data_IF_082548264405
#
_entry.id   IF_082548264405
#
_cell.length_a   1.000
_cell.length_b   1.000
_cell.length_c   1.000
_cell.angle_alpha   90.00
_cell.angle_beta   90.00
_cell.angle_gamma   90.00
#
_symmetry.space_group_name_H-M   'P 1'
#
loop_
_entity.id
_entity.type
_entity.pdbx_description
1 polymer ?
#
# COMPACT_ATOMS: atom_id res chain seq x y z
N UNK A 1 -12.87 8.88 14.35
CA UNK A 1 -13.38 7.98 12.82
C UNK A 1 -12.99 9.22 12.01
N UNK A 2 -12.26 9.70 11.09
CA UNK A 2 -12.75 10.58 10.17
C UNK A 2 -13.12 9.24 9.21
N UNK A 3 -14.43 9.43 8.78
CA UNK A 3 -15.08 8.84 7.59
C UNK A 3 -14.89 9.66 6.20
N UNK A 4 -14.07 9.47 5.23
CA UNK A 4 -14.17 10.09 4.12
C UNK A 4 -15.34 9.44 3.89
N UNK A 5 -16.06 9.87 3.61
CA UNK A 5 -17.57 9.49 2.92
C UNK A 5 -17.17 9.77 1.30
N UNK A 6 -17.25 8.67 0.50
CA UNK A 6 -17.24 9.25 -0.90
C UNK A 6 -18.09 10.03 -1.47
N UNK A 7 -18.57 11.60 -0.91
CA UNK A 7 -19.35 12.26 -1.57
C UNK A 7 -19.79 12.35 -2.66
N UNK A 8 -20.45 12.09 -3.62
CA UNK A 8 -20.87 11.90 -4.57
C UNK A 8 -19.63 10.96 -5.97
N UNK A 9 -20.12 9.91 -6.20
CA UNK A 9 -19.63 9.11 -7.41
C UNK A 9 -20.22 9.61 -8.61
N UNK A 10 -20.21 10.60 -9.21
CA UNK A 10 -20.47 10.94 -10.43
C UNK A 10 -19.97 10.15 -11.44
N UNK A 11 -18.82 8.63 -11.39
CA UNK A 11 -18.55 7.99 -11.88
C UNK A 11 -16.87 8.58 -12.53
N UNK A 12 -16.30 10.07 -11.88
CA UNK A 12 -15.50 10.62 -12.35
C UNK A 12 -14.16 10.48 -11.34
N UNK A 13 -13.43 9.56 -11.18
CA UNK A 13 -12.24 9.18 -10.07
C UNK A 13 -11.17 10.06 -10.24
N UNK A 14 -11.29 10.79 -11.69
CA UNK A 14 -10.71 11.70 -11.77
C UNK A 14 -10.89 13.23 -12.21
N UNK A 15 -10.77 14.05 -11.60
CA UNK A 15 -11.48 15.57 -11.96
C UNK A 15 -10.59 16.41 -13.09
N UNK A 16 -8.92 16.50 -13.04
CA UNK A 16 -8.24 16.76 -14.28
C UNK A 16 -7.15 16.14 -14.74
N UNK A 17 -6.20 15.71 -15.61
CA UNK A 17 -4.78 15.46 -15.95
C UNK A 17 -4.01 16.57 -15.15
N UNK A 18 -3.76 15.64 -14.00
CA UNK A 18 -2.20 16.66 -13.63
C UNK A 18 -0.86 15.78 -13.71
N UNK A 19 -0.27 16.53 -14.22
CA UNK A 19 1.44 16.10 -14.54
C UNK A 19 2.35 16.87 -13.39
N UNK A 20 2.61 15.81 -12.96
CA UNK A 20 4.09 16.35 -11.79
C UNK A 20 5.15 15.94 -11.96
N UNK A 21 6.35 16.70 -12.02
CA UNK A 21 7.78 16.25 -12.54
C UNK A 21 8.35 16.11 -10.85
N UNK A 22 8.72 15.07 -10.40
CA UNK A 22 9.36 15.06 -9.39
C UNK A 22 11.00 14.27 -8.92
N UNK A 23 11.67 13.85 -8.07
CA UNK A 23 12.85 13.37 -8.12
C UNK A 23 12.52 12.01 -7.74
N UNK A 24 11.66 12.13 -6.75
CA UNK A 24 10.86 10.18 -6.60
C UNK A 24 9.34 10.48 -6.99
N UNK A 25 9.07 9.25 -7.29
CA UNK A 25 7.83 8.89 -7.66
C UNK A 25 7.20 8.71 -6.91
N UNK A 26 7.32 8.03 -5.76
CA UNK A 26 6.60 7.92 -4.35
C UNK A 26 7.85 8.68 -3.45
N UNK A 27 7.07 9.35 -1.84
CA UNK A 27 7.92 9.60 -1.21
C UNK A 27 8.20 8.29 -0.11
N UNK A 28 9.00 7.62 0.00
CA UNK A 28 9.13 6.52 0.78
C UNK A 28 9.87 6.79 2.10
N UNK A 29 10.68 7.91 2.33
CA UNK A 29 11.53 8.74 3.11
C UNK A 29 12.94 7.64 3.38
N UNK A 30 13.03 6.78 2.74
CA UNK A 30 14.49 6.21 2.34
C UNK A 30 15.74 7.17 1.49
N UNK A 31 16.83 7.65 2.87
CA UNK A 31 17.47 8.67 2.41
C UNK A 31 18.94 7.80 1.62
N UNK A 32 18.88 6.02 1.80
CA UNK A 32 19.98 5.66 1.49
C UNK A 32 20.21 5.26 0.56
N UNK A 33 21.89 5.34 -0.06
CA UNK A 33 22.25 6.03 -1.02
C UNK A 33 22.72 4.04 -1.80
N UNK A 34 22.92 3.05 -0.64
CA UNK A 34 22.83 1.91 -1.42
C UNK A 34 21.44 0.95 -1.03
N UNK A 35 19.92 1.64 -1.38
CA UNK A 35 18.92 1.15 -1.24
C UNK A 35 18.40 1.01 -3.09
N UNK A 36 18.20 -0.18 -3.43
CA UNK A 36 18.14 -0.49 -5.42
C UNK A 36 16.22 -0.87 -4.75
N UNK A 37 15.60 0.16 -5.23
CA UNK A 37 14.04 -0.57 -5.45
C UNK A 37 13.62 -1.75 -6.39
N UNK A 38 14.79 -2.18 -7.16
CA UNK A 38 14.65 -3.13 -7.99
C UNK A 38 15.30 -4.29 -7.54
N UNK A 39 16.05 -4.30 -6.20
CA UNK A 39 16.21 -5.72 -5.59
C UNK A 39 14.96 -5.88 -4.83
N UNK A 40 13.91 -6.85 -5.45
CA UNK A 40 12.88 -6.76 -4.57
C UNK A 40 12.98 -8.77 -4.46
N UNK A 41 11.91 -8.84 -3.51
CA UNK A 41 11.75 -10.36 -2.65
C UNK A 41 10.96 -11.34 -3.94
N UNK A 42 10.67 -12.49 -3.43
CA UNK A 42 9.70 -13.02 -4.19
C UNK A 42 8.25 -12.63 -4.25
N UNK A 43 7.29 -12.16 -5.48
CA UNK A 43 6.26 -11.85 -5.51
C UNK A 43 5.53 -13.01 -5.91
N UNK A 44 4.29 -12.45 -4.89
CA UNK A 44 3.48 -13.81 -4.45
C UNK A 44 2.29 -13.73 -5.39
N UNK A 45 1.50 -14.78 -5.88
CA UNK A 45 0.01 -14.68 -6.51
C UNK A 45 -0.74 -14.73 -5.56
N UNK A 46 -2.23 -14.20 -5.54
CA UNK A 46 -3.16 -14.49 -4.63
C UNK A 46 -3.21 -15.82 -4.18
N UNK A 47 -2.97 -16.83 -4.90
CA UNK A 47 -3.39 -18.15 -4.04
C UNK A 47 -1.89 -18.50 -3.41
N UNK A 48 -1.00 -18.42 -3.45
CA UNK A 48 0.57 -18.39 -2.65
C UNK A 48 0.26 -17.39 -1.64
N UNK A 49 -0.57 -15.99 -1.33
CA UNK A 49 -0.17 -15.57 -0.53
C UNK A 49 -1.58 -15.57 0.75
N UNK A 50 -2.63 -16.00 0.16
CA UNK A 50 -3.76 -16.32 0.75
C UNK A 50 -3.28 -17.66 2.33
N UNK A 51 -2.71 -18.42 1.27
CA UNK A 51 -1.86 -19.76 1.46
C UNK A 51 -0.77 -19.45 2.71
N UNK A 52 -0.07 -18.79 2.37
CA UNK A 52 1.09 -17.98 3.53
C UNK A 52 0.36 -17.25 4.76
N UNK A 53 -0.29 -16.07 4.53
CA UNK A 53 -1.49 -15.11 5.13
C UNK A 53 -1.59 -16.10 6.35
N UNK A 54 -2.46 -17.49 6.19
CA UNK A 54 -2.85 -18.11 7.06
C UNK A 54 -2.03 -19.01 8.00
N UNK A 55 -0.54 -19.05 7.64
CA UNK A 55 0.27 -19.62 8.43
C UNK A 55 0.84 -18.83 9.71
N UNK A 56 0.96 -19.54 10.82
CA UNK A 56 0.73 -19.10 12.07
C UNK A 56 2.24 -17.97 12.46
N UNK A 57 2.93 -18.47 11.82
CA UNK A 57 4.62 -18.62 12.03
C UNK A 57 4.88 -16.89 10.50
N UNK A 58 3.96 -16.62 10.04
CA UNK A 58 3.89 -15.41 8.92
C UNK A 58 3.24 -14.52 9.64
N UNK A 59 4.53 -13.29 9.17
CA UNK A 59 4.12 -11.51 9.27
C UNK A 59 4.22 -10.82 8.39
N UNK A 60 2.55 -10.20 8.09
CA UNK A 60 2.26 -9.42 7.27
C UNK A 60 2.77 -8.10 7.92
N UNK A 61 3.47 -7.28 7.03
CA UNK A 61 3.36 -5.45 7.61
C UNK A 61 2.40 -5.00 6.36
N UNK A 62 1.53 -4.01 6.86
CA UNK A 62 0.47 -3.15 5.53
C UNK A 62 1.99 -2.02 5.32
N UNK A 63 2.67 -1.92 4.58
CA UNK A 63 3.43 -0.67 4.05
C UNK A 63 2.36 0.64 3.39
N UNK A 64 0.59 0.57 3.65
CA UNK A 64 0.18 1.86 3.21
C UNK A 64 0.43 2.91 4.21
N UNK A 65 -0.44 3.71 4.42
CA UNK A 65 -1.02 4.94 5.34
C UNK A 65 -2.00 4.23 6.23
N UNK A 66 -1.81 5.07 7.71
CA UNK A 66 -2.77 4.61 8.76
C UNK A 66 -4.02 4.74 7.91
N UNK A 67 -4.56 5.77 7.03
CA UNK A 67 -5.87 6.45 6.21
C UNK A 67 -6.57 4.37 5.85
N UNK A 68 -5.59 3.85 4.96
CA UNK A 68 -5.87 2.75 3.98
C UNK A 68 -6.14 1.38 4.89
N UNK A 69 -5.08 1.47 6.25
CA UNK A 69 -5.11 0.39 6.67
C UNK A 69 -6.78 0.75 7.77
N UNK A 70 -7.03 1.71 8.40
CA UNK A 70 -8.02 2.01 8.76
C UNK A 70 -9.57 1.51 8.30
N UNK A 71 -9.13 2.03 6.73
CA UNK A 71 -10.47 1.39 5.84
C UNK A 71 -10.64 -0.21 5.86
N UNK A 72 -9.47 -0.47 5.96
CA UNK A 72 -9.24 -2.27 5.59
C UNK A 72 -8.19 -3.31 5.57
N UNK A 73 -7.56 -3.76 6.21
CA UNK A 73 -6.24 -4.74 5.96
C UNK A 73 -6.50 -5.60 6.26
N UNK A 74 -5.67 -6.77 6.08
CA UNK A 74 -5.60 -8.12 6.38
C UNK A 74 -5.48 -8.70 7.56
N UNK A 75 -6.57 -9.92 8.06
CA UNK A 75 -6.20 -10.00 9.27
C UNK A 75 -4.72 -10.18 9.54
N UNK A 76 -4.65 -9.93 11.35
CA UNK A 76 -3.09 -10.05 11.43
C UNK A 76 -1.63 -9.50 11.11
N UNK A 77 -2.65 -8.28 10.15
CA UNK A 77 -1.40 -7.58 9.28
C UNK A 77 -0.92 -6.24 10.74
N UNK A 78 0.58 -6.20 11.01
CA UNK A 78 0.65 -5.31 11.48
C UNK A 78 0.74 -4.13 10.55
N UNK A 79 -0.09 -3.05 11.27
CA UNK A 79 -0.47 -1.58 10.39
C UNK A 79 0.37 -0.67 10.71
N UNK A 80 0.71 0.71 10.06
CA UNK A 80 1.56 2.19 10.88
C UNK A 80 0.77 2.25 11.95
#
# INVERSE_FOLDING_TARGET
MRLNIAVDDDGKSFFTLAIKVRDKIVADGIDDPAFDPSQTGTHLDAENWNRLSEEPDTVVVDMRNHYESEVGHFENAITP
#
